data_IF_001983258532
#
_entry.id   IF_001983258532
#
_cell.length_a   1.000
_cell.length_b   1.000
_cell.length_c   1.000
_cell.angle_alpha   90.00
_cell.angle_beta   90.00
_cell.angle_gamma   90.00
#
_symmetry.space_group_name_H-M   'P 1'
#
loop_
_entity.id
_entity.type
_entity.pdbx_description
1 polymer ?
#
# COMPACT_ATOMS: atom_id res chain seq x y z
N UNK A 1 28.70 -1.50 -5.86
CA UNK A 1 27.87 -1.04 -4.44
C UNK A 1 28.03 0.37 -4.00
N UNK A 2 29.26 0.92 -4.14
CA UNK A 2 29.76 2.43 -4.05
C UNK A 2 28.72 3.10 -5.05
N UNK A 3 28.96 3.28 -6.01
CA UNK A 3 28.71 3.79 -7.28
C UNK A 3 26.87 3.86 -7.13
N UNK A 4 26.39 2.53 -6.82
CA UNK A 4 25.41 2.52 -6.19
C UNK A 4 24.38 3.79 -5.12
N UNK A 5 25.09 4.21 -4.23
CA UNK A 5 25.10 4.70 -2.77
C UNK A 5 25.44 5.74 -3.73
N UNK A 6 25.92 6.57 -4.32
CA UNK A 6 26.39 7.91 -5.13
C UNK A 6 25.10 8.16 -6.30
N UNK A 7 24.66 7.46 -6.95
CA UNK A 7 23.40 7.79 -7.96
C UNK A 7 22.25 7.55 -6.81
N UNK A 8 22.03 6.49 -6.31
CA UNK A 8 20.35 6.91 -5.61
C UNK A 8 20.90 8.40 -4.40
N UNK A 9 22.15 8.68 -4.15
CA UNK A 9 21.95 9.51 -2.88
C UNK A 9 21.65 11.61 -3.84
N UNK A 10 21.74 11.09 -5.32
CA UNK A 10 21.74 12.26 -6.70
C UNK A 10 20.39 12.04 -6.29
N UNK A 11 20.17 10.77 -6.80
CA UNK A 11 18.52 10.58 -7.44
C UNK A 11 17.59 10.72 -6.53
N UNK A 12 17.45 9.93 -5.40
CA UNK A 12 16.73 10.30 -4.22
C UNK A 12 16.40 11.39 -3.70
N UNK A 13 17.47 11.37 -2.97
CA UNK A 13 17.83 11.91 -1.52
C UNK A 13 18.32 13.34 -1.74
N UNK A 14 18.45 14.11 -3.64
CA UNK A 14 18.32 15.41 -3.84
C UNK A 14 19.84 15.74 -3.18
N UNK A 15 20.87 14.89 -2.99
CA UNK A 15 22.30 15.22 -2.85
C UNK A 15 23.31 15.95 -3.83
N UNK A 16 23.81 16.53 -3.73
CA UNK A 16 24.82 17.01 -5.12
C UNK A 16 25.99 17.42 -5.16
N UNK A 17 26.64 16.94 -3.50
CA UNK A 17 27.85 17.06 -3.16
C UNK A 17 28.29 15.72 -2.44
N UNK A 18 29.67 15.20 -3.83
CA UNK A 18 29.82 13.63 -3.73
C UNK A 18 30.61 13.68 -2.24
N UNK A 19 31.51 14.61 -1.85
CA UNK A 19 31.84 14.63 -0.12
C UNK A 19 31.07 14.61 1.02
N UNK A 20 29.98 15.00 0.92
CA UNK A 20 28.45 14.95 1.56
C UNK A 20 28.47 13.34 1.65
N UNK A 21 28.30 12.84 0.24
CA UNK A 21 27.51 11.69 0.31
C UNK A 21 28.92 10.37 0.80
N UNK A 22 30.19 10.87 0.54
CA UNK A 22 31.08 9.65 0.94
C UNK A 22 31.58 9.73 2.53
N UNK A 23 31.24 11.17 3.04
CA UNK A 23 31.08 11.48 4.95
C UNK A 23 29.87 10.58 5.72
N UNK A 24 28.69 10.27 4.34
CA UNK A 24 27.56 9.50 5.10
C UNK A 24 28.06 8.18 5.56
N UNK A 25 27.46 7.92 6.61
CA UNK A 25 27.53 6.38 7.68
C UNK A 25 26.52 5.18 6.74
N UNK A 26 26.49 4.44 6.32
CA UNK A 26 26.22 2.99 6.07
C UNK A 26 24.56 3.09 6.71
N UNK A 27 24.53 3.92 8.00
CA UNK A 27 23.67 3.88 8.88
C UNK A 27 22.44 5.08 8.17
N UNK A 28 23.09 6.31 8.18
CA UNK A 28 22.52 7.65 7.48
C UNK A 28 21.87 7.07 6.34
N UNK A 29 23.00 6.40 5.63
CA UNK A 29 22.55 6.12 4.34
C UNK A 29 21.10 5.31 4.02
N UNK A 30 21.08 4.03 4.97
CA UNK A 30 19.98 3.36 5.28
C UNK A 30 18.56 3.89 5.32
N UNK A 31 18.69 4.81 6.66
CA UNK A 31 17.63 5.52 7.21
C UNK A 31 16.86 6.57 6.19
N UNK A 32 17.72 7.36 5.52
CA UNK A 32 17.56 8.19 4.26
C UNK A 32 16.93 7.81 3.60
N UNK A 33 17.50 6.33 2.81
CA UNK A 33 16.54 5.53 1.94
C UNK A 33 15.19 4.71 2.27
N UNK A 34 14.81 4.44 3.44
CA UNK A 34 13.84 4.00 4.23
C UNK A 34 12.75 5.13 3.84
N UNK A 35 13.23 6.29 4.85
CA UNK A 35 12.50 7.72 4.62
C UNK A 35 11.76 8.14 3.38
N UNK A 36 12.79 7.52 1.95
CA UNK A 36 12.62 8.06 0.88
C UNK A 36 11.59 7.01 0.50
N UNK A 37 11.62 5.82 0.71
CA UNK A 37 11.00 4.74 0.28
C UNK A 37 9.38 4.83 0.88
N UNK A 38 9.09 5.23 1.70
CA UNK A 38 7.94 5.43 2.46
C UNK A 38 7.62 6.78 1.83
N UNK A 39 8.22 8.10 2.07
CA UNK A 39 7.73 9.12 1.27
C UNK A 39 7.15 9.03 -0.33
N UNK A 40 7.66 7.78 -1.02
CA UNK A 40 7.55 7.25 -2.05
C UNK A 40 5.69 6.69 -2.33
N UNK A 41 5.98 5.84 -0.90
CA UNK A 41 4.40 5.34 -0.76
C UNK A 41 3.40 6.37 -0.71
N UNK A 42 3.69 7.23 0.30
CA UNK A 42 2.83 8.37 0.32
C UNK A 42 1.85 9.04 -0.94
N UNK A 43 2.72 9.36 -1.86
CA UNK A 43 2.31 9.56 -3.63
C UNK A 43 2.00 8.53 -3.96
N UNK A 44 2.30 7.23 -4.09
CA UNK A 44 1.48 6.30 -4.32
C UNK A 44 0.41 5.90 -3.94
N UNK A 45 0.00 6.36 -2.34
CA UNK A 45 -1.63 6.54 -1.96
C UNK A 45 -2.00 7.34 -2.89
N UNK A 46 -1.88 8.72 -2.71
CA UNK A 46 -2.45 9.70 -3.60
C UNK A 46 -2.83 9.33 -4.47
N UNK A 47 -1.85 8.98 -5.46
CA UNK A 47 -2.26 8.74 -7.28
C UNK A 47 -3.18 7.35 -6.95
N UNK A 48 -3.09 6.20 -6.35
CA UNK A 48 -4.19 5.06 -6.20
C UNK A 48 -5.37 5.91 -5.87
N UNK A 49 -5.64 7.01 -4.96
CA UNK A 49 -6.57 7.34 -4.20
C UNK A 49 -7.40 8.28 -5.59
N UNK A 50 -6.40 9.09 -6.60
CA UNK A 50 -7.36 9.59 -7.55
C UNK A 50 -7.83 8.80 -8.58
N UNK A 51 -6.93 7.66 -8.85
CA UNK A 51 -7.92 6.42 -9.68
C UNK A 51 -8.56 6.10 -9.59
N UNK A 52 -9.12 5.99 -8.04
CA UNK A 52 -10.35 5.22 -7.08
C UNK A 52 -11.31 5.88 -7.57
N UNK A 53 -11.60 7.04 -7.31
CA UNK A 53 -12.17 8.07 -7.24
C UNK A 53 -12.32 8.39 -8.42
N UNK A 54 -11.55 8.44 -9.45
CA UNK A 54 -12.01 8.28 -11.09
C UNK A 54 -12.54 7.18 -11.34
N UNK A 55 -12.50 6.28 -11.16
CA UNK A 55 -13.22 4.66 -11.21
C UNK A 55 -14.58 5.06 -10.95
N UNK A 56 -14.84 5.47 -9.76
CA UNK A 56 -16.14 5.51 -8.82
C UNK A 56 -16.83 6.39 -9.55
N UNK A 57 -16.36 7.21 -10.22
CA UNK A 57 -17.21 8.38 -11.43
C UNK A 57 -17.76 7.38 -12.53
N UNK A 58 -17.19 6.53 -13.23
CA UNK A 58 -16.61 5.55 -14.07
C UNK A 58 -17.50 4.29 -14.19
N UNK A 59 -17.87 3.84 -12.84
CA UNK A 59 -18.00 2.26 -12.72
C UNK A 59 -19.60 2.22 -12.13
N UNK A 60 -20.52 2.05 -13.01
CA UNK A 60 -21.59 2.00 -12.54
C UNK A 60 -21.86 0.36 -13.67
N UNK A 61 -21.51 -0.68 -12.68
CA UNK A 61 -22.01 -1.71 -13.16
C UNK A 61 -23.30 -2.17 -12.81
N UNK A 62 -24.39 -2.23 -14.17
CA UNK A 62 -25.94 -3.06 -13.92
C UNK A 62 -25.69 -4.40 -13.77
N UNK A 63 -26.32 -4.31 -12.28
CA UNK A 63 -26.30 -6.18 -11.95
C UNK A 63 -28.27 -6.33 -12.06
N UNK A 64 -29.04 -5.53 -12.60
CA UNK A 64 -30.11 -5.83 -12.48
C UNK A 64 -30.76 -6.91 -13.81
N UNK A 65 -31.97 -6.85 -14.32
CA UNK A 65 -32.21 -7.71 -14.97
C UNK A 65 -33.04 -6.07 -16.10
N UNK A 66 -33.11 -6.19 -17.24
CA UNK A 66 -33.30 -5.41 -18.24
C UNK A 66 -34.54 -4.63 -17.82
N UNK A 67 -35.55 -5.52 -17.23
CA UNK A 67 -36.51 -4.61 -16.47
C UNK A 67 -36.42 -4.30 -15.11
N UNK A 68 -35.57 -4.53 -14.71
CA UNK A 68 -35.20 -3.75 -13.11
C UNK A 68 -33.73 -3.84 -12.89
N UNK A 69 -32.41 -2.25 -13.60
CA UNK A 69 -31.66 -2.21 -13.17
C UNK A 69 -31.20 -2.11 -11.54
N UNK A 70 -29.81 -2.57 -11.19
CA UNK A 70 -29.44 -2.61 -9.60
C UNK A 70 -27.96 -2.10 -10.13
N UNK A 71 -27.68 -0.95 -9.56
CA UNK A 71 -26.21 -0.91 -9.71
C UNK A 71 -25.36 -0.86 -9.13
N UNK A 72 -24.44 -1.80 -8.51
CA UNK A 72 -23.50 -1.56 -7.60
C UNK A 72 -22.11 -1.31 -7.73
N UNK A 73 -21.12 -0.81 -7.07
CA UNK A 73 -19.98 -1.01 -7.14
C UNK A 73 -19.13 -1.92 -7.41
N UNK A 74 -17.96 -2.33 -7.67
CA UNK A 74 -17.33 -3.80 -8.12
C UNK A 74 -16.12 -3.78 -7.15
N UNK A 75 -16.09 -2.84 -6.03
CA UNK A 75 -14.73 -2.58 -5.21
C UNK A 75 -16.02 -1.73 -4.17
N UNK A 76 -15.96 -2.29 -2.81
CA UNK A 76 -16.88 -1.49 -1.90
C UNK A 76 -15.68 -0.42 -0.80
N UNK A 77 -14.29 -0.78 -0.66
CA UNK A 77 -13.45 -0.24 -0.38
C UNK A 77 -12.22 0.08 -0.76
N UNK A 78 -11.90 1.21 -0.19
CA UNK A 78 -10.08 2.00 -0.99
C UNK A 78 -8.94 0.72 -0.71
N UNK A 79 -9.07 -0.21 0.65
CA UNK A 79 -8.02 -0.57 1.11
C UNK A 79 -7.81 -1.97 0.23
N UNK A 80 -8.90 -2.26 -0.23
CA UNK A 80 -8.86 -3.28 -0.92
C UNK A 80 -8.56 -3.68 -2.54
N UNK A 81 -7.85 -1.79 -2.75
CA UNK A 81 -7.36 -1.48 -4.10
C UNK A 81 -6.08 -1.23 -3.67
N UNK A 82 -5.84 -0.34 -2.54
CA UNK A 82 -4.04 -0.37 -1.90
C UNK A 82 -4.49 -0.14 -0.85
N UNK A 83 -3.00 -1.25 -0.08
CA UNK A 83 -2.89 -1.66 0.84
C UNK A 83 -1.89 -0.77 1.62
N UNK A 84 -1.83 0.34 1.94
CA UNK A 84 -0.53 1.03 2.78
C UNK A 84 -0.32 0.97 3.65
N UNK A 85 -0.82 -0.05 4.70
CA UNK A 85 0.08 -0.50 5.96
C UNK A 85 0.79 -1.71 5.86
N UNK A 86 0.11 -2.87 4.84
CA UNK A 86 1.15 -4.01 4.44
C UNK A 86 2.45 -3.75 3.71
N UNK A 87 2.03 -2.27 2.69
CA UNK A 87 3.83 -1.83 2.09
C UNK A 87 4.69 -0.95 3.12
N UNK A 88 4.55 -0.47 3.73
CA UNK A 88 4.59 0.47 4.83
C UNK A 88 5.42 -0.58 5.78
N UNK A 89 4.80 -1.78 6.26
CA UNK A 89 5.80 -2.59 6.69
C UNK A 89 6.51 -3.62 6.10
N UNK A 90 6.57 -3.88 5.09
CA UNK A 90 7.15 -4.29 3.88
C UNK A 90 8.57 -3.70 4.30
N UNK A 91 8.25 -2.03 4.10
CA UNK A 91 9.65 -1.03 3.87
C UNK A 91 10.13 -1.10 5.02
N UNK A 92 9.62 -1.11 6.33
CA UNK A 92 10.31 -1.35 7.52
C UNK A 92 11.27 -2.84 7.80
N UNK A 93 10.84 -3.40 6.78
CA UNK A 93 10.82 -4.70 7.28
C UNK A 93 10.64 -5.59 8.57
N UNK A 94 9.42 -5.34 9.01
CA UNK A 94 8.49 -5.81 9.93
C UNK A 94 7.80 -6.95 9.28
N UNK A 95 8.18 -8.19 9.66
CA UNK A 95 7.80 -9.36 9.30
C UNK A 95 6.21 -9.22 9.96
N UNK A 96 5.36 -9.37 8.64
CA UNK A 96 3.76 -9.57 8.94
C UNK A 96 3.50 -10.59 8.96
N UNK A 97 3.40 -11.09 10.00
CA UNK A 97 2.97 -12.67 10.06
C UNK A 97 1.09 -11.98 9.37
N UNK A 98 1.34 -12.91 8.24
CA UNK A 98 0.04 -12.53 7.70
C UNK A 98 -1.16 -13.97 8.75
N UNK A 99 -1.82 -12.96 9.48
CA UNK A 99 -2.51 -13.74 10.18
C UNK A 99 -3.91 -14.42 9.32
N UNK A 100 -3.90 -15.26 8.08
CA UNK A 100 -4.15 -16.09 7.83
C UNK A 100 -5.08 -16.97 8.66
N UNK A 101 -6.31 -16.44 9.52
CA UNK A 101 -7.15 -16.84 10.14
C UNK A 101 -7.36 -18.49 9.88
N UNK A 102 -7.00 -19.73 10.45
CA UNK A 102 -7.41 -20.81 9.82
C UNK A 102 -8.55 -20.99 9.21
N UNK A 103 -9.39 -21.46 8.18
CA UNK A 103 -10.47 -21.22 7.85
C UNK A 103 -11.61 -22.19 9.06
N UNK A 104 -11.24 -22.97 9.45
CA UNK A 104 -12.07 -23.14 10.69
C UNK A 104 -12.46 -22.08 11.77
N UNK A 105 -11.44 -21.30 12.44
CA UNK A 105 -11.56 -19.79 12.77
C UNK A 105 -12.56 -18.75 12.38
N UNK A 106 -12.77 -18.82 11.07
CA UNK A 106 -13.58 -18.09 10.37
C UNK A 106 -14.85 -18.24 10.41
N UNK A 107 -14.97 -20.07 10.57
CA UNK A 107 -16.28 -21.12 10.40
C UNK A 107 -17.01 -21.02 11.66
N UNK A 108 -16.23 -20.47 12.64
CA UNK A 108 -16.44 -20.88 14.53
C UNK A 108 -17.20 -19.19 14.39
N UNK A 109 -16.35 -18.36 13.92
CA UNK A 109 -16.89 -16.78 14.20
C UNK A 109 -18.02 -16.53 13.69
N UNK A 110 -18.34 -17.32 12.18
CA UNK A 110 -19.89 -17.13 11.42
C UNK A 110 -20.96 -18.10 12.95
N UNK A 111 -19.83 -19.31 13.14
CA UNK A 111 -21.54 -19.80 14.28
C UNK A 111 -21.87 -19.04 15.18
N UNK A 112 -20.87 -18.36 15.67
CA UNK A 112 -21.21 -17.73 17.09
C UNK A 112 -21.59 -16.36 16.80
N UNK A 113 -21.99 -15.70 15.55
CA UNK A 113 -22.87 -14.92 15.06
C UNK A 113 -23.83 -15.22 15.22
N UNK A 114 -24.38 -15.84 14.21
CA UNK A 114 -25.86 -16.62 14.36
C UNK A 114 -26.37 -16.74 15.20
N UNK A 115 -25.75 -17.65 16.20
CA UNK A 115 -26.36 -18.25 18.07
C UNK A 115 -27.11 -17.14 18.46
N UNK A 116 -26.46 -15.40 17.93
CA UNK A 116 -26.50 -13.98 19.19
C UNK A 116 -27.32 -13.02 18.08
N UNK A 117 -28.44 -13.58 17.26
CA UNK A 117 -29.00 -13.30 16.75
C UNK A 117 -30.65 -14.18 16.41
#
# INVERSE_FOLDING_TARGET
>A
MYETILINSFRFLGMSDIRQIELMTPYEYGVRMTAYQLKKLDVQEELHYQAWVNRKVKAEKNIGTEKKPKVVPVFTKFEDFFDKEKLEKEILGIEIQEVKQPPEQTKLLKLMKKANS
#
